data_IF_390824865090
#
_entry.id   IF_390824865090
#
_cell.length_a   1.000
_cell.length_b   1.000
_cell.length_c   1.000
_cell.angle_alpha   90.00
_cell.angle_beta   90.00
_cell.angle_gamma   90.00
#
_symmetry.space_group_name_H-M   'P 1'
#
loop_
_entity.id
_entity.type
_entity.pdbx_description
1 polymer ?
#
# COMPACT_ATOMS: atom_id res chain seq x y z
N UNK A 1 -0.51 -5.69 10.54
CA UNK A 1 -1.81 -6.76 11.31
C UNK A 1 -2.06 -6.63 12.80
N UNK A 2 -3.78 -6.39 12.98
CA UNK A 2 -3.57 -6.76 14.63
C UNK A 2 -4.59 -7.64 15.16
N UNK A 3 -4.67 -7.63 16.14
CA UNK A 3 -5.52 -9.13 16.99
C UNK A 3 -7.04 -8.60 17.15
N UNK A 4 -8.00 -9.19 16.54
CA UNK A 4 -9.59 -9.17 16.93
C UNK A 4 -10.26 -10.28 17.93
N UNK A 5 -10.65 -9.94 18.41
CA UNK A 5 -11.68 -10.78 19.59
C UNK A 5 -12.67 -11.03 18.48
N UNK A 6 -13.21 -12.52 17.88
CA UNK A 6 -14.46 -12.75 17.87
C UNK A 6 -15.72 -13.06 18.91
N UNK A 7 -17.05 -12.32 19.14
CA UNK A 7 -17.39 -12.48 19.84
C UNK A 7 -18.59 -12.96 19.27
N UNK A 8 -19.63 -13.78 20.00
CA UNK A 8 -20.99 -14.14 19.77
C UNK A 8 -22.01 -13.54 19.78
N UNK A 9 -21.97 -12.44 19.75
CA UNK A 9 -23.28 -11.23 19.80
C UNK A 9 -23.82 -10.40 18.37
N UNK A 10 -25.29 -10.31 18.43
CA UNK A 10 -25.50 -9.75 17.49
C UNK A 10 -25.21 -7.95 17.38
N UNK A 11 -24.17 -8.02 16.70
CA UNK A 11 -23.87 -6.46 16.19
C UNK A 11 -24.63 -6.17 14.64
N UNK A 12 -25.36 -4.77 14.93
CA UNK A 12 -25.60 -4.18 14.02
C UNK A 12 -25.26 -3.07 13.08
N UNK A 13 -25.63 -2.65 12.23
CA UNK A 13 -24.66 -1.06 11.58
C UNK A 13 -25.37 0.27 12.89
N UNK A 14 -24.12 0.99 12.97
CA UNK A 14 -24.58 1.77 14.26
C UNK A 14 -23.94 1.27 15.60
N UNK A 15 -23.59 0.02 15.43
CA UNK A 15 -22.89 -0.24 16.98
C UNK A 15 -20.97 -0.46 16.86
N UNK A 16 -21.03 0.07 15.29
CA UNK A 16 -18.90 0.34 14.99
C UNK A 16 -18.92 1.72 16.21
N UNK A 17 -17.83 1.37 16.83
CA UNK A 17 -16.56 2.68 17.06
C UNK A 17 -17.57 2.51 18.60
N UNK A 18 -18.51 1.63 18.95
CA UNK A 18 -18.75 1.55 20.21
C UNK A 18 -18.09 0.72 21.55
N UNK A 19 -17.94 0.72 22.62
CA UNK A 19 -17.58 0.07 23.59
C UNK A 19 -18.10 -1.21 23.98
N UNK A 20 -16.87 -2.30 23.67
CA UNK A 20 -17.54 -4.30 24.08
C UNK A 20 -17.07 -3.86 25.85
N UNK A 21 -18.08 -3.89 26.46
CA UNK A 21 -17.91 -4.37 28.37
C UNK A 21 -17.98 -5.43 28.73
N UNK A 22 -16.53 -5.76 29.21
CA UNK A 22 -16.68 -7.04 30.11
C UNK A 22 -16.70 -6.68 31.86
N UNK A 23 -17.25 -7.63 32.69
CA UNK A 23 -16.76 -7.22 33.91
C UNK A 23 -16.85 -5.54 34.27
N UNK A 24 -17.34 -4.40 33.41
CA UNK A 24 -17.49 -3.49 34.01
C UNK A 24 -16.21 -2.33 33.50
N UNK A 25 -15.34 -3.39 32.60
CA UNK A 25 -14.18 -2.62 31.72
C UNK A 25 -14.21 -2.48 30.19
N UNK A 26 -13.81 -1.60 29.96
CA UNK A 26 -13.84 -1.81 27.97
C UNK A 26 -12.84 -2.99 27.95
N UNK A 27 -13.15 -3.95 27.43
CA UNK A 27 -12.75 -5.38 26.72
C UNK A 27 -12.03 -5.05 25.24
N UNK A 28 -12.73 -3.61 24.72
CA UNK A 28 -12.24 -2.89 22.89
C UNK A 28 -13.30 -2.49 22.46
N UNK A 29 -13.40 -2.40 21.46
CA UNK A 29 -14.22 -1.66 20.50
C UNK A 29 -14.57 -2.32 19.68
N UNK A 30 -15.81 -2.12 19.38
CA UNK A 30 -17.09 -2.40 18.33
C UNK A 30 -16.67 -2.33 16.78
N UNK A 31 -16.20 -3.05 15.71
CA UNK A 31 -15.41 -3.27 14.88
C UNK A 31 -16.38 -3.47 13.44
N UNK A 32 -16.40 -4.75 13.71
CA UNK A 32 -17.30 -4.90 12.34
C UNK A 32 -18.00 -6.64 12.41
N UNK A 33 -18.79 -6.89 11.96
CA UNK A 33 -19.60 -8.01 11.16
C UNK A 33 -19.69 -8.62 9.98
N UNK A 34 -19.87 -10.51 10.31
CA UNK A 34 -19.84 -10.85 8.89
C UNK A 34 -21.40 -10.84 8.89
N UNK A 35 -21.48 -10.30 7.28
CA UNK A 35 -22.90 -9.95 7.02
C UNK A 35 -23.79 -11.39 6.65
N UNK A 36 -22.57 -12.09 6.12
CA UNK A 36 -23.09 -14.01 5.62
C UNK A 36 -23.63 -14.72 6.92
N UNK A 37 -23.52 -13.83 8.18
CA UNK A 37 -23.10 -15.28 9.47
C UNK A 37 -23.92 -14.38 10.54
N UNK A 38 -24.96 -14.86 10.81
CA UNK A 38 -25.64 -14.36 12.01
C UNK A 38 -24.65 -14.95 13.47
N UNK A 39 -24.70 -13.56 14.38
CA UNK A 39 -24.17 -13.59 15.60
C UNK A 39 -22.67 -13.43 15.40
N UNK A 40 -21.81 -13.20 14.56
CA UNK A 40 -20.42 -12.96 14.53
C UNK A 40 -20.26 -11.54 14.04
N UNK A 41 -19.55 -11.02 15.43
CA UNK A 41 -18.94 -10.16 15.48
C UNK A 41 -17.33 -9.68 16.14
N UNK A 42 -16.78 -8.74 15.38
CA UNK A 42 -15.12 -8.29 16.36
C UNK A 42 -15.32 -7.46 16.65
N UNK A 43 -14.56 -7.43 17.80
CA UNK A 43 -14.19 -6.35 18.53
C UNK A 43 -12.46 -6.08 18.43
N UNK A 44 -11.84 -4.88 18.51
CA UNK A 44 -10.60 -4.12 18.52
C UNK A 44 -10.13 -4.53 19.46
N UNK A 45 -9.42 -5.28 20.22
CA UNK A 45 -8.70 -5.58 21.99
C UNK A 45 -8.56 -4.18 22.72
N UNK A 46 -8.84 -4.16 23.51
CA UNK A 46 -8.54 -2.61 24.59
C UNK A 46 -6.43 -2.75 24.27
N UNK A 47 -6.11 -3.41 24.40
CA UNK A 47 -4.60 -3.64 23.77
C UNK A 47 -4.34 -3.14 22.57
N UNK A 48 -4.40 -3.16 21.65
CA UNK A 48 -4.79 -2.96 20.24
C UNK A 48 -5.17 -1.06 20.35
N UNK A 49 -5.89 -0.71 21.02
CA UNK A 49 -6.45 0.87 21.20
C UNK A 49 -5.39 1.59 21.78
N UNK A 50 -4.65 0.95 22.99
CA UNK A 50 -3.59 0.57 24.48
C UNK A 50 -2.17 1.66 23.33
N UNK A 51 -1.96 0.49 22.04
CA UNK A 51 -0.59 0.21 21.41
C UNK A 51 -1.27 1.68 20.59
N UNK A 52 -2.11 1.81 19.99
CA UNK A 52 -2.55 3.15 18.81
C UNK A 52 -2.22 4.13 19.78
N UNK A 53 -3.16 4.74 20.80
CA UNK A 53 -2.93 5.96 21.75
C UNK A 53 -1.64 5.91 22.21
N UNK A 54 -0.18 5.23 22.69
CA UNK A 54 0.73 5.29 22.51
C UNK A 54 1.63 5.37 21.78
N UNK A 55 1.36 5.14 20.54
CA UNK A 55 2.08 5.41 19.07
C UNK A 55 1.88 7.51 18.59
N UNK A 56 0.39 7.43 18.73
CA UNK A 56 -0.06 8.79 18.91
C UNK A 56 0.25 9.97 19.81
N UNK A 57 1.02 9.22 20.87
CA UNK A 57 0.99 10.47 22.10
C UNK A 57 2.01 11.82 21.87
N UNK A 58 2.80 11.67 20.60
CA UNK A 58 4.04 12.40 20.27
C UNK A 58 3.14 13.31 19.20
N UNK A 59 1.51 13.09 18.84
CA UNK A 59 0.88 13.47 17.83
C UNK A 59 1.34 13.29 16.59
N UNK A 60 2.04 12.28 16.08
CA UNK A 60 2.32 11.64 15.14
C UNK A 60 2.45 10.13 14.83
N UNK A 61 1.65 9.42 14.19
CA UNK A 61 1.32 7.86 14.20
C UNK A 61 2.66 7.59 13.00
N UNK A 62 3.32 7.26 13.69
CA UNK A 62 4.26 5.99 13.13
C UNK A 62 4.22 4.72 12.37
N UNK A 63 2.96 3.38 13.16
CA UNK A 63 2.36 2.65 12.99
C UNK A 63 3.38 1.67 13.33
N UNK A 64 2.67 0.15 13.43
CA UNK A 64 3.51 -1.06 14.10
C UNK A 64 4.38 -1.55 13.13
N UNK A 65 5.67 -1.72 13.49
CA UNK A 65 7.33 -1.93 13.58
C UNK A 65 6.43 -3.11 12.74
N UNK A 66 6.97 -3.51 11.12
CA UNK A 66 7.22 -4.99 10.31
C UNK A 66 8.88 -5.04 9.85
N UNK A 67 8.46 -6.15 9.84
CA UNK A 67 9.46 -7.38 9.82
C UNK A 67 9.24 -7.24 7.98
N UNK A 68 10.30 -6.79 7.36
CA UNK A 68 10.13 -7.10 5.75
C UNK A 68 10.64 -8.08 4.98
N UNK A 69 9.95 -8.97 4.28
CA UNK A 69 10.86 -10.06 3.59
C UNK A 69 9.43 -10.87 3.15
N UNK A 70 10.30 -11.89 2.24
CA UNK A 70 9.46 -13.39 1.83
C UNK A 70 9.87 -14.39 2.60
N UNK A 71 8.77 -14.46 3.81
CA UNK A 71 9.47 -15.58 4.14
C UNK A 71 8.25 -16.89 3.70
N UNK A 72 8.74 -18.02 4.34
CA UNK A 72 8.41 -19.46 3.71
C UNK A 72 8.59 -20.07 5.17
N UNK A 73 7.21 -20.83 5.61
CA UNK A 73 6.72 -22.24 6.46
C UNK A 73 7.79 -23.55 6.07
N UNK A 74 8.70 -23.85 7.07
CA UNK A 74 9.11 -25.03 6.84
C UNK A 74 8.70 -26.19 7.53
N UNK A 75 7.09 -26.32 7.06
CA UNK A 75 6.52 -27.44 7.39
C UNK A 75 7.20 -28.75 6.56
N UNK A 76 6.99 -28.36 4.72
CA UNK A 76 8.13 -28.91 4.34
C UNK A 76 8.57 -30.46 4.24
N UNK A 77 8.76 -32.16 4.71
CA UNK A 77 9.94 -32.64 4.84
C UNK A 77 11.33 -32.26 4.28
N UNK A 78 10.97 -32.25 2.78
CA UNK A 78 11.99 -32.30 1.97
C UNK A 78 12.56 -31.02 2.03
N UNK A 79 12.08 -29.56 2.27
CA UNK A 79 12.53 -28.56 2.35
C UNK A 79 13.59 -28.43 3.84
N UNK A 80 12.66 -29.21 4.75
CA UNK A 80 13.37 -29.05 6.26
C UNK A 80 14.71 -30.18 6.17
N UNK A 81 14.65 -31.37 5.44
CA UNK A 81 15.73 -32.03 5.02
C UNK A 81 17.00 -31.16 4.23
N UNK A 82 16.95 -30.48 3.36
CA UNK A 82 17.61 -29.48 2.87
C UNK A 82 18.24 -28.22 3.89
N UNK A 83 17.19 -28.36 4.73
CA UNK A 83 18.05 -26.68 5.31
C UNK A 83 18.53 -27.42 7.01
N UNK A 84 18.73 -28.84 6.59
CA UNK A 84 19.24 -29.25 7.90
C UNK A 84 18.37 -29.65 9.53
N UNK A 85 17.25 -29.33 9.40
CA UNK A 85 16.24 -28.97 10.16
C UNK A 85 16.09 -30.01 10.68
N UNK A 86 16.02 -30.70 12.34
CA UNK A 86 15.70 -31.51 12.93
C UNK A 86 14.22 -31.52 13.12
N UNK A 87 13.34 -32.60 13.86
CA UNK A 87 12.26 -32.90 13.65
C UNK A 87 11.37 -32.05 14.55
N UNK A 88 12.19 -31.17 15.75
CA UNK A 88 11.58 -29.95 16.81
C UNK A 88 11.72 -28.70 16.37
N UNK A 89 12.96 -28.54 15.43
CA UNK A 89 13.14 -27.04 14.82
C UNK A 89 11.95 -26.13 14.30
N UNK A 90 11.49 -25.29 14.47
CA UNK A 90 10.69 -24.64 13.88
C UNK A 90 11.58 -23.37 12.82
N UNK A 91 10.21 -22.35 12.57
CA UNK A 91 11.11 -21.01 12.17
C UNK A 91 10.64 -21.24 10.56
N UNK A 92 11.02 -19.86 9.90
CA UNK A 92 10.32 -19.08 8.99
C UNK A 92 12.51 -19.24 7.89
N UNK A 93 11.99 -19.61 6.71
CA UNK A 93 12.92 -19.61 5.94
C UNK A 93 12.73 -18.50 5.12
N UNK A 94 14.00 -17.72 5.13
CA UNK A 94 14.01 -16.15 4.12
C UNK A 94 14.14 -16.64 2.97
N UNK A 95 12.95 -16.44 2.24
CA UNK A 95 12.98 -16.96 0.69
C UNK A 95 13.76 -15.58 -0.22
N UNK A 96 13.02 -14.57 0.44
CA UNK A 96 13.99 -12.67 -0.01
C UNK A 96 13.79 -11.71 0.86
N UNK A 97 15.03 -11.44 1.22
CA UNK A 97 14.99 -10.32 2.67
C UNK A 97 14.61 -8.88 2.23
N UNK A 98 13.93 -8.74 0.82
CA UNK A 98 13.77 -7.49 0.69
C UNK A 98 14.68 -6.48 0.41
N UNK A 99 15.52 -6.43 1.17
CA UNK A 99 16.72 -5.10 1.01
C UNK A 99 17.80 -5.61 0.46
N UNK A 100 18.02 -5.16 -0.40
CA UNK A 100 19.13 -4.84 -1.85
C UNK A 100 19.80 -4.65 -0.93
N UNK A 101 20.11 -3.85 0.41
CA UNK A 101 21.41 -3.81 1.36
C UNK A 101 22.48 -4.92 1.42
N UNK A 102 23.48 -4.36 0.30
CA UNK A 102 24.53 -5.59 0.66
C UNK A 102 25.00 -6.04 1.90
N UNK A 103 24.44 -4.86 3.25
CA UNK A 103 24.79 -4.83 4.63
C UNK A 103 23.73 -5.33 5.28
N UNK A 104 22.73 -6.17 4.47
CA UNK A 104 21.48 -6.06 5.43
C UNK A 104 21.91 -7.30 5.98
N UNK A 105 21.29 -7.88 7.74
CA UNK A 105 21.91 -9.10 8.09
C UNK A 105 21.26 -10.24 7.30
N UNK A 106 19.95 -10.31 7.15
CA UNK A 106 19.42 -11.59 6.65
C UNK A 106 19.83 -11.83 5.19
N UNK A 107 20.05 -13.16 5.06
CA UNK A 107 20.31 -13.83 3.93
C UNK A 107 19.44 -14.83 3.16
N UNK A 108 19.53 -15.20 1.78
CA UNK A 108 18.38 -15.84 1.10
C UNK A 108 18.71 -17.60 1.68
N UNK A 109 17.57 -18.47 2.48
CA UNK A 109 17.92 -19.41 2.35
C UNK A 109 18.63 -19.52 4.55
N UNK A 110 18.56 -18.39 5.12
CA UNK A 110 18.49 -18.18 6.88
C UNK A 110 16.92 -19.00 7.04
N UNK A 111 17.13 -19.38 7.98
CA UNK A 111 15.65 -19.92 8.95
C UNK A 111 15.71 -19.09 10.27
N UNK A 112 14.77 -17.98 10.25
CA UNK A 112 14.61 -17.80 12.01
C UNK A 112 13.80 -18.22 12.47
N UNK A 113 14.79 -18.93 13.27
CA UNK A 113 14.10 -19.77 14.45
C UNK A 113 13.57 -19.41 16.16
N UNK A 114 14.23 -17.75 16.06
CA UNK A 114 13.18 -17.25 17.17
C UNK A 114 13.33 -15.76 17.06
N UNK A 115 12.01 -14.98 17.58
CA UNK A 115 12.10 -13.93 17.31
C UNK A 115 11.97 -13.12 18.85
N UNK A 116 13.58 -12.53 19.54
CA UNK A 116 13.05 -11.94 20.72
C UNK A 116 13.28 -12.63 21.92
N UNK A 117 13.99 -13.76 21.42
CA UNK A 117 13.78 -15.05 22.30
C UNK A 117 13.03 -16.08 22.34
N UNK A 118 11.83 -15.61 21.73
CA UNK A 118 10.58 -16.87 21.51
C UNK A 118 10.99 -17.70 20.31
N UNK A 119 10.89 -18.68 20.56
CA UNK A 119 10.89 -20.19 19.23
C UNK A 119 9.56 -19.75 19.09
N UNK A 120 9.91 -20.06 17.08
CA UNK A 120 8.60 -20.38 16.51
C UNK A 120 8.63 -21.17 15.80
N UNK A 121 7.29 -21.92 15.80
CA UNK A 121 6.81 -23.13 15.34
C UNK A 121 6.83 -23.44 13.88
N UNK A 122 6.58 -24.40 13.12
CA UNK A 122 7.09 -24.82 12.01
C UNK A 122 6.15 -23.95 10.67
N UNK A 123 5.61 -22.99 11.50
CA UNK A 123 4.26 -22.16 10.65
C UNK A 123 4.85 -20.51 10.61
N UNK A 124 5.65 -20.10 11.69
CA UNK A 124 6.54 -19.20 11.95
C UNK A 124 5.32 -18.40 12.99
N UNK A 125 4.81 -19.26 14.01
CA UNK A 125 4.13 -18.58 15.12
C UNK A 125 4.53 -18.94 16.41
N UNK A 126 4.06 -18.46 17.32
CA UNK A 126 5.24 -18.20 18.83
C UNK A 126 3.46 -18.47 19.82
N UNK A 127 3.87 -19.39 20.57
CA UNK A 127 3.39 -20.26 21.62
C UNK A 127 3.50 -19.14 22.60
N UNK A 128 2.32 -18.51 23.23
CA UNK A 128 2.38 -17.97 24.57
C UNK A 128 2.13 -18.62 25.81
N UNK A 129 2.37 -17.99 27.11
CA UNK A 129 1.89 -18.80 28.29
C UNK A 129 0.96 -19.26 28.56
N UNK A 130 -0.05 -18.76 28.17
CA UNK A 130 -1.73 -19.01 28.30
C UNK A 130 -2.29 -20.16 27.23
N UNK A 131 -1.19 -20.65 26.48
CA UNK A 131 -0.92 -21.91 25.29
C UNK A 131 -1.70 -21.51 24.15
N UNK A 132 -2.03 -20.02 24.15
CA UNK A 132 -2.11 -19.36 22.69
C UNK A 132 -1.08 -19.55 21.26
N UNK A 133 -1.55 -19.72 20.33
CA UNK A 133 -0.60 -19.83 19.25
C UNK A 133 -0.56 -18.91 18.15
N UNK A 134 0.30 -17.88 18.49
CA UNK A 134 0.10 -16.48 17.46
C UNK A 134 1.11 -16.37 16.55
N UNK A 135 0.90 -15.21 15.42
CA UNK A 135 1.96 -15.02 14.86
C UNK A 135 2.93 -14.01 15.54
N UNK A 136 4.21 -13.93 15.18
CA UNK A 136 5.33 -13.66 15.64
C UNK A 136 5.05 -11.89 15.62
N UNK A 137 4.56 -11.92 14.39
CA UNK A 137 4.17 -10.17 13.81
C UNK A 137 3.68 -9.43 15.41
N UNK A 138 2.62 -10.27 15.53
CA UNK A 138 1.97 -9.36 16.93
C UNK A 138 2.72 -8.92 18.09
N UNK A 139 4.20 -9.59 18.39
CA UNK A 139 4.80 -9.38 19.48
C UNK A 139 5.78 -7.93 18.98
N UNK A 140 5.61 -7.79 17.23
CA UNK A 140 6.88 -7.11 16.91
C UNK A 140 6.85 -5.63 17.70
N UNK A 141 5.52 -5.20 18.04
CA UNK A 141 5.21 -3.57 18.93
C UNK A 141 6.29 -3.92 20.54
N UNK A 142 6.12 -4.96 21.15
CA UNK A 142 6.85 -5.12 22.23
C UNK A 142 8.33 -5.41 22.31
N UNK A 143 8.18 -6.25 21.37
CA UNK A 143 9.89 -6.79 20.88
C UNK A 143 10.84 -6.01 20.49
N UNK A 144 10.91 -4.74 19.11
CA UNK A 144 11.75 -3.86 18.83
C UNK A 144 11.64 -2.92 19.38
N UNK A 145 13.01 -2.75 19.67
CA UNK A 145 13.69 -1.42 20.95
C UNK A 145 14.61 -0.48 19.49
N UNK A 146 14.44 0.86 19.70
CA UNK A 146 15.54 1.44 18.66
C UNK A 146 15.60 1.00 17.01
N UNK A 147 14.02 0.90 16.35
CA UNK A 147 14.28 0.11 15.23
C UNK A 147 14.59 -1.02 15.09
N UNK A 148 15.66 -2.06 15.99
CA UNK A 148 15.95 -3.16 15.84
C UNK A 148 14.72 -4.18 16.67
N UNK A 149 15.15 -5.17 16.03
CA UNK A 149 14.38 -6.88 16.02
C UNK A 149 15.53 -7.90 16.26
N UNK A 150 15.75 -8.43 17.66
CA UNK A 150 16.47 -9.54 17.90
C UNK A 150 15.83 -10.75 17.39
N UNK A 151 16.65 -11.62 16.68
CA UNK A 151 16.10 -12.76 16.36
C UNK A 151 17.64 -13.77 16.26
N UNK A 152 17.00 -15.12 16.59
CA UNK A 152 18.27 -16.05 16.00
C UNK A 152 17.86 -16.74 14.96
N UNK A 153 18.81 -16.93 14.04
CA UNK A 153 18.81 -17.67 12.70
C UNK A 153 19.70 -18.40 13.26
N UNK A 154 19.37 -19.76 11.63
CA UNK A 154 20.22 -20.77 11.27
C UNK A 154 20.57 -20.48 9.90
N UNK A 155 22.15 -20.34 9.57
CA UNK A 155 22.66 -19.98 8.76
C UNK A 155 23.48 -21.52 7.97
N UNK A 156 23.48 -21.95 7.36
CA UNK A 156 24.00 -23.62 7.32
C UNK A 156 24.52 -23.91 8.21
N UNK A 157 23.20 -24.73 8.54
CA UNK A 157 23.42 -25.35 10.15
C UNK A 157 23.86 -24.61 11.26
N UNK A 158 24.33 -23.20 11.32
CA UNK A 158 25.09 -22.72 12.63
C UNK A 158 24.03 -21.53 12.82
N UNK A 159 23.93 -21.89 14.26
CA UNK A 159 23.07 -20.63 15.11
C UNK A 159 23.82 -19.41 14.60
N UNK A 160 23.03 -18.53 14.95
CA UNK A 160 23.72 -16.79 15.02
C UNK A 160 22.78 -16.27 15.16
N UNK A 161 22.54 -15.15 16.58
CA UNK A 161 22.28 -14.31 16.79
C UNK A 161 22.05 -12.24 15.86
N UNK A 162 21.16 -11.97 15.29
CA UNK A 162 21.19 -10.61 15.08
C UNK A 162 20.08 -9.95 15.46
N UNK A 163 20.48 -8.56 15.06
CA UNK A 163 19.87 -7.45 15.07
C UNK A 163 19.66 -6.46 14.11
N UNK A 164 18.05 -7.12 13.68
CA UNK A 164 17.30 -6.56 11.92
C UNK A 164 16.72 -5.47 11.78
N UNK A 165 17.10 -4.15 11.55
CA UNK A 165 16.58 -3.66 11.10
C UNK A 165 14.97 -3.55 10.89
N UNK A 166 13.76 -2.77 11.18
CA UNK A 166 12.31 -2.99 11.27
C UNK A 166 11.67 -1.84 10.83
N UNK A 167 11.00 -1.15 9.90
CA UNK A 167 10.95 -0.31 9.04
C UNK A 167 9.44 -0.28 9.59
N UNK A 168 8.64 1.04 9.83
CA UNK A 168 6.95 1.14 9.97
C UNK A 168 6.57 0.95 8.07
N UNK A 169 7.17 1.53 7.13
CA UNK A 169 6.89 1.79 6.61
C UNK A 169 7.68 1.04 5.35
N UNK A 170 7.17 0.64 3.96
CA UNK A 170 8.17 -0.36 3.33
C UNK A 170 7.53 0.65 2.12
N UNK A 171 8.70 1.30 1.21
CA UNK A 171 8.24 1.42 -0.13
C UNK A 171 7.74 0.94 -0.69
N UNK A 172 6.35 1.37 -0.97
CA UNK A 172 5.31 0.57 -2.13
C UNK A 172 4.67 1.82 -3.40
N UNK A 173 4.36 1.04 -4.45
CA UNK A 173 4.47 1.84 -5.79
C UNK A 173 3.38 2.67 -5.56
N UNK A 174 2.48 2.33 -4.49
CA UNK A 174 0.76 2.62 -4.65
C UNK A 174 0.90 3.24 -2.97
N UNK A 175 0.93 4.24 -2.31
CA UNK A 175 1.17 4.44 -1.04
C UNK A 175 -0.48 4.58 -0.40
N UNK A 176 -0.55 3.95 0.83
CA UNK A 176 -1.93 4.77 1.39
C UNK A 176 -1.75 6.04 1.81
N UNK A 177 -3.06 7.22 1.19
CA UNK A 177 -2.92 8.62 1.53
C UNK A 177 -3.23 9.11 3.00
N UNK A 178 -3.68 7.74 3.87
CA UNK A 178 -3.59 8.63 5.28
C UNK A 178 -4.50 9.39 5.49
N UNK A 179 -5.71 9.45 5.14
CA UNK A 179 -6.73 10.84 5.13
C UNK A 179 -6.66 12.11 4.36
N UNK A 180 -5.20 11.71 3.65
CA UNK A 180 -4.38 13.24 2.90
C UNK A 180 -5.44 13.23 1.82
N UNK A 181 -5.56 14.45 1.23
CA UNK A 181 -6.11 14.69 -0.17
C UNK A 181 -5.54 13.75 -0.94
N UNK A 182 -5.41 13.09 -2.28
CA UNK A 182 -5.07 12.75 -3.30
C UNK A 182 -4.40 14.11 -4.07
N UNK A 183 -3.18 13.70 -4.58
CA UNK A 183 -2.37 14.67 -5.54
C UNK A 183 -3.25 14.95 -6.96
N UNK A 184 -3.49 15.58 -7.75
CA UNK A 184 -4.54 16.13 -8.59
C UNK A 184 -3.65 17.33 -9.60
N UNK A 185 -3.89 16.86 -10.83
CA UNK A 185 -3.46 18.21 -11.95
C UNK A 185 -3.76 18.26 -13.44
N UNK A 186 -5.73 19.17 -13.32
CA UNK A 186 -6.00 19.18 -14.30
C UNK A 186 -5.77 19.98 -15.47
N UNK A 187 -6.07 19.31 -16.51
CA UNK A 187 -5.94 19.97 -18.22
C UNK A 187 -6.68 19.77 -18.80
N UNK A 188 -7.31 20.38 -19.03
CA UNK A 188 -8.53 20.89 -19.91
C UNK A 188 -9.74 19.97 -19.38
N UNK A 189 -10.29 18.69 -20.25
CA UNK A 189 -11.08 18.44 -19.41
C UNK A 189 -10.49 16.83 -18.53
N UNK A 190 -9.24 16.69 -18.60
CA UNK A 190 -8.96 15.28 -17.93
C UNK A 190 -7.97 16.00 -16.51
N UNK A 191 -8.15 15.01 -15.81
CA UNK A 191 -7.88 15.21 -13.83
C UNK A 191 -7.42 14.08 -14.12
N UNK A 192 -5.67 14.28 -13.71
CA UNK A 192 -4.85 13.08 -13.25
C UNK A 192 -4.51 12.88 -11.71
N UNK A 193 -4.03 12.15 -11.61
CA UNK A 193 -4.01 11.59 -9.82
C UNK A 193 -2.92 10.63 -10.08
N UNK A 194 -2.49 10.52 -9.04
CA UNK A 194 -1.50 9.13 -8.62
C UNK A 194 -2.36 8.12 -7.71
N UNK A 195 -2.17 6.85 -8.80
CA UNK A 195 -2.38 5.46 -7.93
C UNK A 195 -2.15 5.25 -6.60
N UNK A 196 -3.48 5.09 -5.74
CA UNK A 196 -3.08 4.70 -4.37
C UNK A 196 -3.62 3.35 -3.57
N UNK A 197 -3.63 2.86 -2.88
CA UNK A 197 -4.08 1.72 -2.31
C UNK A 197 -5.75 2.14 -1.74
N UNK A 198 -5.76 3.39 -1.59
CA UNK A 198 -7.42 3.97 -1.13
C UNK A 198 -7.94 3.83 -2.40
N UNK A 199 -7.49 4.30 -3.19
CA UNK A 199 -8.21 4.30 -4.70
C UNK A 199 -8.61 2.53 -5.12
N UNK A 200 -7.76 1.52 -5.24
CA UNK A 200 -7.71 0.31 -5.54
C UNK A 200 -8.88 -0.16 -5.04
N UNK A 201 -8.51 -0.08 -3.59
CA UNK A 201 -9.87 -0.47 -2.45
C UNK A 201 -10.92 -0.40 -2.79
N UNK A 202 -11.34 1.27 -3.54
CA UNK A 202 -12.88 1.62 -4.05
C UNK A 202 -12.63 1.04 -5.42
N UNK A 203 -12.21 0.51 -5.97
CA UNK A 203 -12.37 -0.01 -6.94
C UNK A 203 -13.33 -1.76 -6.52
N UNK A 204 -14.29 -1.81 -7.72
CA UNK A 204 -15.78 -2.95 -6.99
C UNK A 204 -14.86 -4.19 -8.06
N UNK A 205 -14.84 -5.39 -8.26
CA UNK A 205 -14.32 -6.89 -8.24
C UNK A 205 -14.15 -7.12 -9.80
N UNK A 206 -15.92 -6.58 -10.36
CA UNK A 206 -15.80 -6.25 -11.52
C UNK A 206 -14.91 -5.89 -12.64
N UNK A 207 -14.94 -4.67 -11.88
CA UNK A 207 -13.94 -3.51 -12.78
C UNK A 207 -12.52 -4.14 -12.85
N UNK A 208 -12.30 -4.68 -11.20
CA UNK A 208 -10.53 -5.16 -11.30
C UNK A 208 -10.39 -6.12 -12.18
N UNK A 209 -11.24 -7.07 -12.62
CA UNK A 209 -10.96 -8.51 -13.82
C UNK A 209 -11.31 -7.16 -15.25
N UNK A 210 -11.40 -6.34 -15.17
CA UNK A 210 -11.51 -5.18 -16.74
C UNK A 210 -10.45 -4.87 -16.63
N UNK A 211 -9.57 -3.95 -15.59
CA UNK A 211 -8.60 -3.55 -15.73
C UNK A 211 -7.37 -4.47 -15.44
N UNK A 212 -7.22 -6.06 -14.92
CA UNK A 212 -6.52 -6.63 -14.97
C UNK A 212 -6.58 -6.83 -17.01
N UNK A 213 -7.55 -7.59 -17.14
CA UNK A 213 -7.85 -7.97 -18.82
C UNK A 213 -6.89 -7.29 -19.74
N UNK A 214 -7.30 -5.61 -19.51
CA UNK A 214 -6.26 -4.62 -20.34
C UNK A 214 -4.69 -4.14 -19.81
N UNK A 215 -4.42 -5.53 -18.88
CA UNK A 215 -3.07 -5.31 -18.86
C UNK A 215 -2.63 -4.00 -17.63
N UNK A 216 -4.05 -3.37 -17.02
CA UNK A 216 -3.35 -1.79 -16.63
C UNK A 216 -2.54 -1.97 -15.29
N UNK A 217 -1.77 -1.79 -14.90
CA UNK A 217 -0.69 -1.58 -13.67
C UNK A 217 -1.16 -1.58 -13.13
N UNK A 218 -2.27 -0.66 -12.79
CA UNK A 218 -2.56 -0.50 -11.39
C UNK A 218 -2.95 -1.70 -10.52
N UNK A 219 -3.59 -2.42 -11.61
CA UNK A 219 -4.10 -4.06 -10.54
C UNK A 219 -2.67 -4.77 -10.40
N UNK A 220 -2.13 -4.67 -11.36
CA UNK A 220 -0.97 -5.96 -11.71
C UNK A 220 0.40 -5.37 -11.05
N UNK A 221 0.40 -4.70 -10.24
CA UNK A 221 1.37 -3.98 -10.04
C UNK A 221 1.52 -3.63 -8.62
N UNK A 222 0.19 -3.44 -7.89
CA UNK A 222 -0.37 -3.51 -6.79
C UNK A 222 0.38 -3.52 -5.81
N UNK A 223 1.01 -4.33 -5.66
CA UNK A 223 2.28 -4.72 -4.43
C UNK A 223 3.68 -4.55 -4.50
N UNK A 224 3.90 -3.97 -5.84
CA UNK A 224 5.24 -3.45 -6.04
C UNK A 224 6.06 -2.52 -5.60
N UNK A 225 7.04 -2.48 -5.30
CA UNK A 225 8.02 -1.60 -4.93
C UNK A 225 8.02 -0.66 -5.95
N UNK A 226 8.24 0.39 -6.25
CA UNK A 226 9.04 1.70 -7.09
C UNK A 226 10.14 1.05 -7.74
N UNK A 227 10.27 0.69 -9.18
CA UNK A 227 11.26 0.38 -9.58
C UNK A 227 12.62 1.23 -10.38
N UNK A 228 12.45 2.60 -9.64
CA UNK A 228 13.43 3.48 -9.08
C UNK A 228 13.02 4.69 -8.34
N UNK A 229 13.90 5.30 -7.98
CA UNK A 229 13.54 6.30 -7.16
C UNK A 229 12.01 7.56 -7.53
N UNK A 230 11.24 7.57 -7.14
CA UNK A 230 10.12 8.87 -7.19
C UNK A 230 9.70 8.14 -8.34
N UNK A 231 8.91 6.91 -8.40
CA UNK A 231 8.52 6.02 -9.89
C UNK A 231 6.85 6.56 -8.98
N UNK A 232 6.39 7.04 -9.56
CA UNK A 232 4.79 6.64 -9.43
C UNK A 232 3.32 6.39 -10.35
N UNK A 233 2.59 5.65 -10.49
CA UNK A 233 1.81 5.49 -11.52
C UNK A 233 0.62 6.66 -11.80
N UNK A 234 0.64 7.68 -12.78
CA UNK A 234 -0.20 8.65 -13.08
C UNK A 234 -0.86 8.20 -13.54
N UNK A 235 -2.30 8.42 -13.26
CA UNK A 235 -3.31 7.74 -14.08
C UNK A 235 -4.38 8.91 -14.32
N UNK A 236 -5.36 8.76 -15.17
CA UNK A 236 -6.55 9.65 -15.57
C UNK A 236 -7.25 8.93 -14.73
N UNK A 237 -8.29 10.10 -13.84
CA UNK A 237 -9.76 10.18 -13.14
C UNK A 237 -10.28 9.19 -13.44
N UNK A 238 -11.45 9.02 -12.85
CA UNK A 238 -13.16 7.93 -13.26
C UNK A 238 -13.54 8.62 -14.34
N UNK A 239 -13.78 9.92 -14.29
CA UNK A 239 -14.57 10.76 -14.64
C UNK A 239 -13.26 12.26 -15.50
N UNK A 240 -13.55 12.46 -16.98
CA UNK A 240 -13.30 13.52 -17.45
C UNK A 240 -14.59 14.47 -17.03
N UNK A 241 -13.89 15.73 -17.46
CA UNK A 241 -15.20 17.08 -17.62
C UNK A 241 -15.73 16.44 -18.69
N UNK A 242 -16.95 16.88 -19.20
CA UNK A 242 -17.83 16.96 -19.96
C UNK A 242 -17.20 18.19 -20.89
N UNK A 243 -16.87 17.97 -22.21
CA UNK A 243 -16.05 18.74 -23.29
C UNK A 243 -16.33 17.80 -24.41
N UNK A 244 -16.06 18.94 -25.62
CA UNK A 244 -16.14 18.00 -26.70
C UNK A 244 -14.37 17.33 -27.34
N UNK A 245 -13.67 18.01 -26.51
CA UNK A 245 -12.44 17.38 -26.68
C UNK A 245 -12.05 16.05 -26.30
N UNK A 246 -13.20 15.33 -25.40
CA UNK A 246 -12.96 14.15 -24.71
C UNK A 246 -14.04 13.22 -25.65
N UNK A 247 -14.51 13.18 -26.83
CA UNK A 247 -15.90 12.91 -27.35
C UNK A 247 -15.26 11.96 -27.45
N UNK A 248 -16.29 10.52 -27.52
CA UNK A 248 -15.14 9.37 -28.49
C UNK A 248 -14.18 8.95 -27.11
N UNK A 249 -13.57 9.41 -26.26
CA UNK A 249 -13.02 8.93 -25.27
C UNK A 249 -13.08 8.35 -24.25
N UNK A 250 -14.68 7.68 -23.96
CA UNK A 250 -15.07 6.52 -22.92
C UNK A 250 -14.57 6.06 -21.88
N UNK A 251 -13.46 5.42 -22.43
CA UNK A 251 -12.74 3.75 -22.02
C UNK A 251 -11.68 4.26 -20.88
N UNK A 252 -11.45 5.51 -20.73
CA UNK A 252 -9.67 5.52 -20.17
C UNK A 252 -9.85 5.64 -18.58
N UNK A 253 -11.15 5.26 -17.64
CA UNK A 253 -10.90 5.25 -16.58
C UNK A 253 -9.94 4.39 -15.94
N UNK A 254 -8.97 5.25 -15.01
CA UNK A 254 -7.44 4.28 -14.75
C UNK A 254 -6.97 4.16 -15.42
N UNK A 255 -6.96 4.94 -16.57
CA UNK A 255 -5.68 4.39 -17.43
C UNK A 255 -4.47 4.84 -16.88
N UNK A 256 -3.54 4.25 -16.41
CA UNK A 256 -1.80 4.86 -16.46
C UNK A 256 -1.52 5.16 -17.46
N UNK A 257 -0.81 6.50 -17.50
CA UNK A 257 -0.17 7.54 -18.31
C UNK A 257 1.13 6.76 -18.10
N UNK A 258 1.18 6.13 -19.56
CA UNK A 258 2.51 5.85 -20.31
C UNK A 258 3.71 7.06 -20.76
N UNK A 259 3.16 7.70 -21.90
CA UNK A 259 3.95 8.45 -22.20
C UNK A 259 3.27 9.68 -23.02
N UNK A 260 3.70 10.95 -22.77
CA UNK A 260 3.30 12.14 -23.45
C UNK A 260 4.32 12.45 -24.10
N UNK A 261 3.78 12.77 -25.53
CA UNK A 261 4.38 13.08 -27.00
C UNK A 261 5.81 12.17 -26.88
N UNK A 262 6.09 11.08 -26.81
CA UNK A 262 7.06 10.21 -26.66
C UNK A 262 7.84 10.02 -25.58
N UNK A 263 7.67 11.10 -24.46
CA UNK A 263 7.98 11.39 -23.45
C UNK A 263 7.46 10.31 -22.47
N UNK A 264 8.63 9.11 -21.63
CA UNK A 264 7.91 8.15 -20.73
C UNK A 264 8.17 9.26 -19.68
N UNK A 265 6.17 8.79 -18.93
CA UNK A 265 5.92 9.23 -17.46
C UNK A 265 6.65 8.29 -16.20
N UNK A 266 7.17 8.98 -15.46
CA UNK A 266 8.12 8.59 -14.41
C UNK A 266 6.90 8.90 -12.93
N UNK A 267 6.33 9.94 -12.60
CA UNK A 267 5.78 10.78 -11.65
C UNK A 267 4.67 11.57 -12.27
N UNK A 268 3.86 12.11 -11.13
CA UNK A 268 3.10 13.48 -11.73
C UNK A 268 3.64 14.61 -11.84
N UNK A 269 4.78 14.70 -11.20
CA UNK A 269 5.60 16.00 -11.31
C UNK A 269 5.98 16.36 -13.19
N UNK A 270 6.83 15.03 -13.34
CA UNK A 270 7.23 14.98 -14.76
C UNK A 270 6.07 14.92 -15.66
N UNK A 271 5.05 14.55 -15.61
CA UNK A 271 3.89 14.93 -16.44
C UNK A 271 3.48 15.99 -17.00
N UNK A 272 2.97 17.32 -15.38
CA UNK A 272 3.27 18.33 -15.56
C UNK A 272 4.24 19.08 -16.24
N UNK A 273 5.50 18.46 -16.00
CA UNK A 273 6.37 19.39 -16.84
C UNK A 273 6.32 19.02 -18.36
N UNK A 274 6.28 17.81 -18.26
CA UNK A 274 6.09 17.66 -20.10
C UNK A 274 4.99 18.11 -20.67
N UNK A 275 3.82 18.39 -19.86
CA UNK A 275 2.70 18.54 -20.71
C UNK A 275 2.79 20.25 -20.83
N UNK A 276 3.46 20.86 -19.45
CA UNK A 276 3.71 22.26 -19.23
C UNK A 276 4.64 22.66 -20.77
N UNK A 277 5.73 22.12 -20.76
CA UNK A 277 7.14 22.06 -22.18
C UNK A 277 6.57 21.64 -23.05
N UNK A 278 5.49 21.31 -23.66
CA UNK A 278 4.57 20.26 -24.99
C UNK A 278 5.21 21.24 -25.99
N UNK A 279 5.28 21.24 -27.10
CA UNK A 279 5.55 21.96 -28.29
C UNK A 279 4.52 21.05 -29.46
N UNK A 280 4.28 21.96 -30.74
CA UNK A 280 3.50 21.40 -31.52
C UNK A 280 1.75 21.72 -31.51
N UNK A 281 1.08 21.39 -32.34
CA UNK A 281 -0.02 21.45 -32.35
C UNK A 281 -1.02 20.46 -31.54
N UNK A 282 -0.48 18.97 -31.40
CA UNK A 282 -1.30 18.39 -30.53
C UNK A 282 -0.64 17.83 -29.45
N UNK A 283 -0.78 17.10 -28.39
CA UNK A 283 -1.01 16.43 -27.14
C UNK A 283 -1.25 14.76 -27.54
N UNK A 284 -0.09 14.67 -27.74
CA UNK A 284 -0.45 12.38 -28.14
C UNK A 284 -0.06 12.12 -26.39
N UNK A 285 -0.59 11.17 -25.57
CA UNK A 285 -1.14 10.59 -24.51
C UNK A 285 -1.63 9.03 -24.29
N UNK A 286 -0.12 8.06 -24.58
CA UNK A 286 -0.08 6.76 -24.64
C UNK A 286 -0.13 6.34 -22.96
N UNK A 287 -1.23 5.40 -23.36
CA UNK A 287 -1.45 4.37 -21.78
C UNK A 287 -0.68 2.91 -21.41
N UNK A 288 -0.38 2.49 -20.44
CA UNK A 288 0.10 1.36 -20.11
C UNK A 288 -1.26 0.42 -20.82
N UNK A 289 -0.30 -0.30 -20.95
CA UNK A 289 -2.36 -1.70 -21.39
C UNK A 289 -2.81 -2.08 -22.40
N UNK A 290 -4.00 -1.96 -22.52
CA UNK A 290 -4.71 -2.02 -23.95
C UNK A 290 -6.19 -1.01 -23.71
N UNK A 291 -5.05 0.22 -23.70
CA UNK A 291 -5.95 1.49 -23.87
C UNK A 291 -5.47 2.48 -25.25
N UNK A 292 -6.18 3.10 -25.42
CA UNK A 292 -6.50 3.64 -26.84
C UNK A 292 -5.65 5.03 -26.57
N UNK A 293 -5.35 5.63 -27.46
CA UNK A 293 -4.12 6.75 -27.22
C UNK A 293 -5.00 7.81 -27.65
N UNK A 294 -5.15 8.93 -26.54
CA UNK A 294 -5.24 10.55 -26.67
C UNK A 294 -5.18 11.18 -27.55
N UNK A 295 -5.18 11.49 -28.52
CA UNK A 295 -4.60 12.58 -29.53
C UNK A 295 -5.80 14.41 -29.31
N UNK A 296 -5.10 15.21 -28.51
CA UNK A 296 -5.95 16.42 -28.12
C UNK A 296 -4.96 17.95 -28.79
N UNK A 297 -5.96 18.91 -29.41
CA UNK A 297 -5.10 19.62 -29.95
C UNK A 297 -4.81 20.85 -28.54
N UNK A 298 -3.33 20.70 -28.79
CA UNK A 298 -2.83 21.36 -27.20
C UNK A 298 -3.61 22.77 -26.86
N UNK A 299 -3.46 23.78 -27.45
CA UNK A 299 -3.78 25.04 -27.93
C UNK A 299 -5.31 24.85 -26.74
N UNK A 300 -6.47 24.39 -27.51
CA UNK A 300 -7.72 24.17 -26.88
C UNK A 300 -7.07 23.75 -25.21
N UNK A 301 -6.68 22.78 -25.29
CA UNK A 301 -6.97 22.14 -24.30
C UNK A 301 -6.12 22.96 -23.22
N UNK A 302 -5.71 23.96 -23.07
CA UNK A 302 -4.93 25.15 -22.43
C UNK A 302 -5.98 26.05 -22.03
N UNK A 303 -6.59 26.90 -23.11
CA UNK A 303 -7.77 27.19 -23.77
C UNK A 303 -9.13 27.22 -22.26
N UNK A 304 -9.48 25.49 -22.87
CA UNK A 304 -10.69 25.27 -21.96
C UNK A 304 -10.21 24.71 -20.49
N UNK A 305 -9.11 24.70 -20.28
CA UNK A 305 -8.54 24.75 -18.58
C UNK A 305 -9.17 25.58 -18.22
N UNK A 306 -8.59 26.92 -18.14
CA UNK A 306 -9.53 28.20 -17.22
C UNK A 306 -10.77 27.85 -16.99
N UNK A 307 -11.84 27.84 -18.73
CA UNK A 307 -12.99 27.78 -18.34
C UNK A 307 -13.98 26.75 -17.95
N UNK A 308 -12.82 25.39 -17.36
CA UNK A 308 -13.43 24.31 -17.17
C UNK A 308 -13.22 24.61 -15.55
N UNK A 309 -12.00 25.29 -15.03
CA UNK A 309 -11.96 25.72 -13.50
C UNK A 309 -13.41 26.42 -13.44
N UNK A 310 -13.52 27.77 -14.30
CA UNK A 310 -14.40 28.86 -13.40
C UNK A 310 -16.08 28.00 -13.55
N UNK A 311 -16.27 27.33 -14.59
CA UNK A 311 -17.36 26.77 -14.38
C UNK A 311 -17.52 25.47 -13.56
N UNK A 312 -16.80 24.96 -13.01
CA UNK A 312 -16.52 23.93 -11.85
C UNK A 312 -16.21 24.58 -10.57
N UNK A 313 -16.18 25.93 -10.12
CA UNK A 313 -15.47 26.45 -8.77
C UNK A 313 -14.50 26.25 -8.63
N UNK A 314 -13.92 25.56 -9.43
CA UNK A 314 -12.20 24.87 -9.14
C UNK A 314 -11.17 26.24 -9.02
N UNK A 315 -10.24 26.53 -7.45
CA UNK A 315 -9.83 27.51 -7.96
C UNK A 315 -8.26 27.58 -8.33
N UNK A 316 -7.63 26.21 -8.26
CA UNK A 316 -6.35 25.75 -8.90
C UNK A 316 -6.30 24.43 -9.56
N UNK A 317 -5.78 24.59 -10.59
CA UNK A 317 -5.46 22.98 -11.79
C UNK A 317 -4.67 22.37 -10.89
N UNK A 318 -4.51 22.29 -9.58
CA UNK A 318 -2.94 21.48 -9.51
C UNK A 318 -3.19 21.56 -7.84
N UNK A 319 -2.66 20.37 -7.62
CA UNK A 319 -1.93 20.26 -5.84
C UNK A 319 -0.81 21.40 -5.53
N UNK A 320 -0.65 21.79 -4.23
CA UNK A 320 0.11 22.92 -4.34
C UNK A 320 1.78 22.36 -4.35
N UNK A 321 1.94 21.30 -4.39
CA UNK A 321 3.00 20.93 -4.48
C UNK A 321 4.00 20.84 -6.24
N UNK A 322 3.01 21.02 -7.38
CA UNK A 322 2.99 21.30 -8.03
C UNK A 322 3.20 22.28 -8.71
N UNK A 323 2.60 23.40 -8.06
CA UNK A 323 2.53 25.02 -8.09
C UNK A 323 3.72 25.57 -8.79
N UNK A 324 5.10 25.58 -8.25
CA UNK A 324 5.94 25.66 -8.94
C UNK A 324 6.39 25.13 -10.38
N UNK A 325 6.10 23.79 -10.49
CA UNK A 325 6.44 23.05 -11.74
C UNK A 325 5.43 24.26 -12.57
N UNK A 326 4.20 24.26 -12.35
CA UNK A 326 3.40 24.75 -13.44
C UNK A 326 3.75 26.09 -13.59
N UNK A 327 3.39 26.94 -12.58
CA UNK A 327 3.57 28.25 -12.90
C UNK A 327 4.62 28.58 -13.74
N UNK A 328 6.34 28.15 -13.13
CA UNK A 328 7.56 28.21 -14.12
C UNK A 328 7.77 28.05 -15.12
N UNK A 329 6.79 28.53 -16.07
CA UNK A 329 6.59 28.32 -17.63
C UNK A 329 7.95 29.28 -18.27
N UNK A 330 8.90 28.68 -19.16
CA UNK A 330 9.77 29.02 -19.98
C UNK A 330 9.01 30.17 -20.84
N UNK A 331 8.82 31.17 -20.68
CA UNK A 331 8.77 32.43 -21.68
C UNK A 331 9.48 32.64 -22.98
#
# INVERSE_FOLDING_TARGET
>A
MGMRIQVDAGLNPGNSGGPAIRKGKIAGIVYSTIRSAENIGYVIPAEEVRIFLADIADETYDGKPNLVGFFQTVENPTLRQRLGLDATTGGLMVRDPIEEAEDYPLKTWDVITHVGGHALDKKGNVRLEDGLNISFRYLLTDLVKENMLPVTILRAGESQDLQLPVVSEVPVLMPNLKGAYPRHFIFGPLVFTTASQDLVARINPQNQLVLKARKNPVILRQFDRPAFPEEELVILSVRMFPHPLVEGYDQQSFAAVHRVNEVDIKNLLNLVETIRDSEGDYLTIEFHGLYETMVLPRQEMFDSTEQILEDEGIRTPYSDDLRETWENRKK
#
